data_IF_217210608837
#
_entry.id   IF_217210608837
#
_cell.length_a   1.000
_cell.length_b   1.000
_cell.length_c   1.000
_cell.angle_alpha   90.00
_cell.angle_beta   90.00
_cell.angle_gamma   90.00
#
_symmetry.space_group_name_H-M   'P 1'
#
loop_
_entity.id
_entity.type
_entity.pdbx_description
1 polymer ?
#
# COMPACT_ATOMS: atom_id res chain seq x y z
N UNK A 1 8.94 -14.02 7.46
CA UNK A 1 9.76 -14.32 6.04
C UNK A 1 10.62 -13.60 6.12
N UNK A 2 11.17 -13.52 4.70
CA UNK A 2 13.03 -12.90 4.99
C UNK A 2 12.45 -11.46 3.98
N UNK A 3 13.16 -10.54 4.05
CA UNK A 3 13.31 -8.97 3.49
C UNK A 3 13.22 -9.23 1.32
N UNK A 4 14.32 -10.22 1.62
CA UNK A 4 14.61 -10.27 0.09
C UNK A 4 13.74 -11.55 -0.91
N UNK A 5 12.49 -12.35 -0.59
CA UNK A 5 11.30 -13.01 -0.95
C UNK A 5 10.70 -12.34 -1.97
N UNK A 6 10.37 -12.65 -2.94
CA UNK A 6 9.38 -12.42 -4.01
C UNK A 6 8.34 -12.19 -3.33
N UNK A 7 7.20 -11.13 -3.39
CA UNK A 7 5.86 -10.46 -3.17
C UNK A 7 5.57 -11.69 -3.81
N UNK A 8 5.05 -11.72 -4.73
CA UNK A 8 3.90 -13.08 -5.29
C UNK A 8 4.87 -14.43 -4.54
N UNK A 9 5.53 -14.35 -4.45
CA UNK A 9 5.98 -16.15 -3.60
C UNK A 9 5.28 -16.27 -2.76
N UNK A 10 5.47 -14.94 -1.81
CA UNK A 10 5.33 -14.59 -0.29
C UNK A 10 3.29 -14.55 -0.23
N UNK A 11 3.11 -13.81 -1.24
CA UNK A 11 0.96 -14.09 -1.35
C UNK A 11 0.99 -15.11 -1.89
N UNK A 12 1.54 -16.08 -2.49
CA UNK A 12 1.23 -17.60 -2.75
C UNK A 12 1.24 -18.02 -1.32
N UNK A 13 2.17 -18.26 -0.39
CA UNK A 13 2.34 -18.77 0.80
C UNK A 13 1.33 -18.54 1.71
N UNK A 14 0.94 -17.08 2.05
CA UNK A 14 -0.06 -16.73 2.98
C UNK A 14 -1.07 -17.31 2.21
N UNK A 15 -1.63 -17.15 1.40
CA UNK A 15 -2.77 -17.57 0.47
C UNK A 15 -3.09 -18.99 0.84
N UNK A 16 -2.02 -20.25 0.67
CA UNK A 16 -2.20 -21.50 1.10
C UNK A 16 -1.87 -21.49 2.66
N UNK A 17 -1.51 -21.04 3.57
CA UNK A 17 -1.14 -21.05 5.00
C UNK A 17 -2.53 -20.50 5.71
N UNK A 18 -3.18 -19.71 5.02
CA UNK A 18 -4.41 -18.40 6.06
C UNK A 18 -3.72 -18.31 7.00
N UNK A 19 -2.80 -17.86 6.26
CA UNK A 19 -2.18 -16.53 7.40
C UNK A 19 -2.15 -14.88 6.69
N UNK A 20 -2.70 -14.38 7.67
CA UNK A 20 -3.07 -13.01 6.90
C UNK A 20 -1.46 -11.78 7.19
N UNK A 21 -0.73 -12.28 8.45
CA UNK A 21 0.32 -11.24 8.71
C UNK A 21 1.36 -12.20 8.87
N UNK A 22 2.43 -11.69 8.07
CA UNK A 22 3.92 -12.62 8.34
C UNK A 22 4.71 -10.95 8.96
N UNK A 23 5.65 -11.87 9.52
CA UNK A 23 6.99 -10.93 10.11
C UNK A 23 7.79 -10.93 8.87
N UNK A 24 9.03 -9.82 9.19
CA UNK A 24 9.85 -10.23 8.01
C UNK A 24 11.21 -10.16 8.13
N UNK A 25 11.99 -11.32 8.13
CA UNK A 25 13.08 -10.99 8.70
C UNK A 25 14.43 -10.39 8.04
N UNK A 26 15.16 -9.81 8.41
CA UNK A 26 16.76 -9.60 7.59
C UNK A 26 17.25 -10.98 7.41
N UNK A 27 18.80 -10.65 6.81
CA UNK A 27 20.06 -11.61 6.62
C UNK A 27 20.27 -11.83 7.46
N UNK A 28 20.38 -11.15 8.95
CA UNK A 28 20.64 -11.90 10.00
C UNK A 28 19.97 -12.26 10.75
N UNK A 29 18.57 -12.50 10.51
CA UNK A 29 17.10 -12.68 11.21
C UNK A 29 16.92 -11.85 12.57
N UNK A 30 17.64 -10.32 12.13
CA UNK A 30 17.22 -9.81 13.20
C UNK A 30 15.57 -9.34 12.28
N UNK A 31 14.47 -8.07 13.10
CA UNK A 31 12.93 -8.55 12.71
C UNK A 31 13.16 -7.02 11.92
N UNK A 32 12.75 -6.58 10.52
CA UNK A 32 12.28 -5.69 9.86
C UNK A 32 11.14 -4.90 10.25
N UNK A 33 10.41 -5.96 10.13
CA UNK A 33 8.74 -5.46 10.52
C UNK A 33 7.70 -6.34 10.24
N UNK A 34 6.67 -6.05 9.75
CA UNK A 34 5.23 -6.84 9.69
C UNK A 34 4.77 -6.52 8.16
N UNK A 35 4.26 -7.58 7.74
CA UNK A 35 3.84 -7.51 6.46
C UNK A 35 2.18 -8.10 6.29
N UNK A 36 1.39 -7.79 5.61
CA UNK A 36 0.22 -8.41 5.67
C UNK A 36 -0.55 -8.93 4.46
N UNK A 37 -1.21 -9.61 3.92
CA UNK A 37 -2.22 -10.47 3.36
C UNK A 37 -2.61 -8.82 2.18
N UNK A 38 -2.94 -8.18 2.79
CA UNK A 38 -3.83 -6.97 1.78
C UNK A 38 -2.90 -6.43 1.49
N UNK A 39 -1.22 -6.05 2.08
CA UNK A 39 -0.70 -5.04 1.50
C UNK A 39 0.14 -5.82 0.27
N UNK A 40 0.41 -7.35 0.47
CA UNK A 40 1.24 -8.19 -0.94
C UNK A 40 -0.14 -8.03 -2.14
N UNK A 41 -1.35 -7.66 -1.77
CA UNK A 41 -2.27 -8.05 -3.07
C UNK A 41 -2.26 -6.19 -3.83
N UNK A 42 -2.15 -5.33 -2.67
CA UNK A 42 -1.93 -4.38 -2.92
C UNK A 42 -0.90 -3.55 -3.72
N UNK A 43 -0.06 -4.23 -3.41
CA UNK A 43 1.34 -4.41 -4.62
C UNK A 43 1.29 -5.07 -6.07
N UNK A 44 0.34 -6.18 -5.69
CA UNK A 44 0.68 -7.00 -7.33
C UNK A 44 -0.42 -6.23 -7.99
N UNK A 45 -2.09 -5.76 -7.32
CA UNK A 45 -2.80 -5.07 -8.71
C UNK A 45 -2.99 -3.73 -8.72
N UNK A 46 -1.88 -3.01 -7.87
CA UNK A 46 -2.24 -1.98 -7.66
C UNK A 46 -3.14 -1.16 -7.77
N UNK A 47 -3.40 0.35 -7.54
CA UNK A 47 -4.98 0.91 -7.33
C UNK A 47 -5.95 0.48 -8.82
N UNK A 48 -7.04 -0.47 -8.68
CA UNK A 48 -7.74 -0.82 -9.35
C UNK A 48 -8.58 0.27 -9.76
N UNK A 49 -7.73 0.68 -10.96
CA UNK A 49 -8.49 2.05 -11.46
C UNK A 49 -9.92 1.18 -11.95
N UNK A 50 -11.04 2.05 -11.74
CA UNK A 50 -12.31 1.64 -12.47
C UNK A 50 -12.15 2.84 -13.52
N UNK A 51 -13.30 2.39 -15.06
CA UNK A 51 -12.75 2.65 -15.79
C UNK A 51 -13.67 4.56 -15.61
N UNK A 52 -14.52 4.46 -14.75
CA UNK A 52 -15.02 6.08 -14.47
C UNK A 52 -14.28 6.84 -13.30
N UNK A 53 -12.77 6.78 -13.03
CA UNK A 53 -12.08 7.35 -11.98
C UNK A 53 -11.26 8.00 -13.10
N UNK A 54 -11.88 9.47 -12.96
CA UNK A 54 -11.13 10.53 -12.85
C UNK A 54 -10.60 10.97 -12.69
N UNK A 55 -9.15 10.87 -12.30
CA UNK A 55 -8.53 11.46 -11.66
C UNK A 55 -8.08 12.96 -11.21
N UNK A 56 -9.02 13.68 -11.64
CA UNK A 56 -8.49 14.85 -11.64
C UNK A 56 -9.47 16.01 -10.42
N UNK A 57 -10.09 15.58 -9.46
CA UNK A 57 -10.82 16.23 -8.97
C UNK A 57 -10.23 15.77 -6.95
N UNK A 58 -9.10 15.01 -7.16
CA UNK A 58 -9.36 14.40 -5.35
C UNK A 58 -8.42 15.33 -4.69
N UNK A 59 -7.83 16.44 -5.11
CA UNK A 59 -6.73 17.38 -4.29
C UNK A 59 -7.28 19.01 -5.22
N UNK A 60 -7.82 19.97 -4.38
CA UNK A 60 -7.58 21.29 -4.79
C UNK A 60 -6.75 22.01 -4.06
N UNK A 61 -5.48 22.80 -4.66
CA UNK A 61 -4.79 23.61 -3.58
C UNK A 61 -5.46 24.73 -3.53
N UNK A 62 -5.76 25.75 -2.46
CA UNK A 62 -6.50 26.68 -2.16
C UNK A 62 -5.50 27.64 -2.13
N UNK A 63 -4.44 27.55 -1.22
CA UNK A 63 -3.31 28.58 -1.38
C UNK A 63 -1.94 27.70 -0.70
N UNK A 64 -1.03 28.54 -0.02
CA UNK A 64 0.12 27.90 0.60
C UNK A 64 -0.36 26.70 1.65
N UNK A 65 0.19 25.66 2.13
CA UNK A 65 -0.60 25.23 3.26
C UNK A 65 -1.61 24.85 3.45
N UNK A 66 -2.68 25.48 2.78
CA UNK A 66 -4.17 25.23 2.59
C UNK A 66 -4.78 24.38 1.41
N UNK A 67 -5.19 22.88 1.39
CA UNK A 67 -5.73 21.86 0.89
C UNK A 67 -7.02 21.54 1.02
N UNK A 68 -7.85 21.37 -0.18
CA UNK A 68 -9.03 20.78 -0.19
C UNK A 68 -9.05 19.64 -0.72
N UNK A 69 -10.08 18.01 -0.32
CA UNK A 69 -9.60 17.05 -0.43
C UNK A 69 -11.35 16.16 -0.57
N UNK A 70 -11.25 15.53 -1.36
CA UNK A 70 -12.38 14.62 -1.00
C UNK A 70 -12.86 13.90 0.45
N UNK A 71 -13.51 14.24 0.98
CA UNK A 71 -13.78 13.13 2.02
C UNK A 71 -13.43 11.50 1.90
N UNK A 72 -13.69 11.38 0.70
CA UNK A 72 -13.06 9.58 0.19
C UNK A 72 -11.70 9.25 0.15
N UNK A 73 -10.52 10.26 0.23
CA UNK A 73 -9.46 10.37 -0.36
C UNK A 73 -8.86 9.61 0.93
N UNK A 74 -7.61 8.63 0.70
CA UNK A 74 -7.23 7.77 1.74
C UNK A 74 -5.82 9.10 2.24
N UNK A 75 -5.43 8.53 3.37
CA UNK A 75 -4.63 9.87 4.23
C UNK A 75 -3.23 9.27 3.63
N UNK A 76 -3.26 7.90 2.55
CA UNK A 76 -1.78 7.83 2.60
C UNK A 76 -1.47 8.66 0.63
N UNK A 77 -2.48 8.98 0.44
CA UNK A 77 -2.83 9.29 -1.52
C UNK A 77 -2.47 10.72 -1.14
N UNK A 78 -2.99 11.34 0.10
CA UNK A 78 -2.60 12.94 0.42
C UNK A 78 -1.08 13.17 0.63
N UNK A 79 -0.23 12.09 1.71
CA UNK A 79 0.66 12.46 1.63
C UNK A 79 1.92 12.32 0.46
N UNK A 80 1.16 12.07 -0.39
CA UNK A 80 2.11 11.87 -1.76
C UNK A 80 1.60 13.32 -2.59
N UNK A 81 0.67 13.93 -2.57
CA UNK A 81 0.14 15.11 -3.39
C UNK A 81 0.86 16.15 -2.70
N UNK A 82 1.17 16.50 -1.59
CA UNK A 82 1.47 17.72 -0.61
C UNK A 82 2.97 17.71 -1.09
N UNK A 83 3.67 18.59 -1.40
CA UNK A 83 4.66 19.07 -1.68
C UNK A 83 4.86 20.34 -0.67
#
# INVERSE_FOLDING_TARGET
TFEFKKIVELFKEMKKSRNHIAVVLDEYGGTVGIITIEDLIEEIVGDIEDEYDDYDKSVEVIKENEYVFDGSVRLHDIFLNIK
#
